data_IF_575535912052
#
_entry.id   IF_575535912052
#
_cell.length_a   1.000
_cell.length_b   1.000
_cell.length_c   1.000
_cell.angle_alpha   90.00
_cell.angle_beta   90.00
_cell.angle_gamma   90.00
#
_symmetry.space_group_name_H-M   'P 1'
#
loop_
_entity.id
_entity.type
_entity.pdbx_description
1 polymer ?
#
# COMPACT_ATOMS: atom_id res chain seq x y z
N UNK A 1 -17.48 8.27 -9.20
CA UNK A 1 -18.64 8.34 -10.16
C UNK A 1 -18.74 7.95 -11.29
N UNK A 2 -19.79 7.04 -11.65
CA UNK A 2 -20.26 6.20 -12.78
C UNK A 2 -20.94 7.33 -13.48
N UNK A 3 -21.09 8.42 -13.17
CA UNK A 3 -21.61 9.56 -14.04
C UNK A 3 -21.01 10.24 -14.59
N UNK A 4 -19.67 10.82 -14.18
CA UNK A 4 -18.57 11.13 -15.03
C UNK A 4 -17.69 10.51 -15.28
N UNK A 5 -17.43 10.19 -16.55
CA UNK A 5 -16.20 9.49 -17.40
C UNK A 5 -14.83 10.49 -16.77
N UNK A 6 -14.82 11.25 -15.83
CA UNK A 6 -13.70 12.19 -15.55
C UNK A 6 -12.86 11.74 -14.43
N UNK A 7 -13.30 10.84 -13.35
CA UNK A 7 -12.94 10.11 -12.49
C UNK A 7 -11.84 9.07 -12.95
N UNK A 8 -10.99 8.15 -12.09
CA UNK A 8 -10.29 6.77 -11.86
C UNK A 8 -11.08 5.85 -11.40
N UNK A 9 -11.99 6.24 -10.58
CA UNK A 9 -13.06 5.40 -9.85
C UNK A 9 -12.42 4.49 -8.24
N UNK A 10 -11.51 5.69 -8.31
CA UNK A 10 -10.70 5.23 -6.37
C UNK A 10 -11.66 5.81 -5.53
N UNK A 11 -11.80 4.66 -4.34
CA UNK A 11 -12.61 5.16 -2.98
C UNK A 11 -12.12 5.56 -1.64
N UNK A 12 -10.57 5.65 -2.10
CA UNK A 12 -9.83 5.87 -0.78
C UNK A 12 -8.87 6.41 -1.17
N UNK A 13 -8.57 6.98 -0.70
CA UNK A 13 -6.90 8.16 -0.76
C UNK A 13 -6.21 7.52 0.50
N UNK A 14 -5.07 6.94 0.04
CA UNK A 14 -3.77 7.12 1.14
C UNK A 14 -2.96 8.08 1.11
N UNK A 15 -2.34 9.17 1.92
CA UNK A 15 -1.50 9.95 1.67
C UNK A 15 -0.34 9.78 2.48
N UNK A 16 0.77 10.08 1.99
CA UNK A 16 2.23 9.56 2.70
C UNK A 16 2.17 10.99 3.76
N UNK A 17 3.47 10.55 4.25
CA UNK A 17 3.63 11.77 5.02
C UNK A 17 3.22 12.78 5.09
N UNK A 18 2.49 14.20 5.91
CA UNK A 18 2.16 15.19 5.38
C UNK A 18 2.54 16.40 6.66
N UNK A 19 2.96 15.55 7.95
CA UNK A 19 3.23 15.95 9.10
C UNK A 19 4.70 16.58 8.81
N UNK A 20 5.27 18.11 9.60
CA UNK A 20 6.72 18.42 9.86
C UNK A 20 7.68 17.45 9.78
N UNK A 21 8.49 17.85 9.29
CA UNK A 21 9.89 16.95 9.30
C UNK A 21 10.82 17.71 8.59
N UNK A 22 12.22 17.14 8.68
CA UNK A 22 13.45 17.56 8.08
C UNK A 22 13.79 16.73 6.87
N UNK A 23 13.23 15.95 6.17
CA UNK A 23 13.45 15.17 5.12
C UNK A 23 12.51 15.53 4.00
N UNK A 24 12.65 14.93 2.84
CA UNK A 24 11.42 15.38 1.62
C UNK A 24 10.80 14.58 2.13
N UNK A 25 11.01 13.11 2.08
CA UNK A 25 9.78 11.61 2.68
C UNK A 25 9.20 12.11 3.49
N UNK A 26 9.43 13.11 4.56
CA UNK A 26 8.84 13.25 6.27
C UNK A 26 8.21 11.85 6.97
N UNK A 27 8.69 10.94 6.84
CA UNK A 27 8.96 9.88 7.55
C UNK A 27 9.25 10.33 9.41
N UNK A 28 10.42 11.36 8.69
CA UNK A 28 11.13 11.99 10.56
C UNK A 28 10.57 13.14 11.15
N UNK A 29 9.30 12.25 11.57
CA UNK A 29 8.32 13.39 11.89
C UNK A 29 8.71 14.25 12.93
N UNK A 30 8.56 15.88 12.86
CA UNK A 30 8.86 16.74 14.49
C UNK A 30 7.75 17.66 14.64
N UNK A 31 6.70 16.96 14.53
CA UNK A 31 5.40 17.43 14.98
C UNK A 31 4.15 17.24 14.39
N UNK A 32 3.66 15.96 15.40
CA UNK A 32 2.84 15.10 14.92
C UNK A 32 1.01 15.90 14.29
N UNK A 33 0.90 17.04 15.15
CA UNK A 33 0.06 17.63 14.76
C UNK A 33 -0.42 18.73 14.02
N UNK A 34 0.65 18.27 12.79
CA UNK A 34 0.76 19.77 12.08
C UNK A 34 0.71 19.35 10.77
N UNK A 35 0.28 20.39 9.38
CA UNK A 35 0.76 20.27 8.06
C UNK A 35 1.89 20.77 7.80
N UNK A 36 3.04 20.19 7.10
CA UNK A 36 3.79 20.67 7.03
C UNK A 36 3.91 21.36 6.17
N UNK A 37 4.26 22.82 5.97
CA UNK A 37 4.16 24.47 5.01
C UNK A 37 4.31 23.75 3.79
N UNK A 38 5.26 22.85 3.32
CA UNK A 38 5.54 22.75 2.29
C UNK A 38 3.74 22.56 1.54
N UNK A 39 3.16 21.94 1.90
CA UNK A 39 1.61 20.90 1.50
C UNK A 39 0.36 22.01 1.70
N UNK A 40 0.97 23.05 2.69
CA UNK A 40 -0.11 24.06 2.82
C UNK A 40 -0.22 24.57 4.36
N UNK A 41 -2.10 24.54 4.55
CA UNK A 41 -2.04 24.94 5.86
C UNK A 41 -3.00 23.73 6.21
N UNK A 42 -3.64 23.70 7.93
CA UNK A 42 -4.43 22.70 8.26
C UNK A 42 -6.10 23.51 7.60
N UNK A 43 -6.44 24.61 7.29
CA UNK A 43 -7.71 24.56 6.69
C UNK A 43 -7.52 23.79 5.25
N UNK A 44 -6.41 24.00 4.70
CA UNK A 44 -6.02 23.33 3.01
C UNK A 44 -6.48 21.85 3.05
N UNK A 45 -5.66 21.22 4.23
CA UNK A 45 -5.72 19.83 4.51
C UNK A 45 -7.18 19.85 4.93
N UNK A 46 -8.15 20.26 5.59
CA UNK A 46 -9.66 20.15 6.10
C UNK A 46 -10.23 20.30 5.02
N UNK A 47 -9.96 21.16 4.11
CA UNK A 47 -10.68 21.19 2.43
C UNK A 47 -10.49 20.20 1.38
N UNK A 48 -9.49 19.85 1.71
CA UNK A 48 -9.24 18.23 1.27
C UNK A 48 -9.75 17.49 1.15
N UNK A 49 -9.68 17.00 2.73
CA UNK A 49 -10.58 15.98 3.12
C UNK A 49 -12.06 16.36 2.99
N UNK A 50 -12.44 17.13 3.25
CA UNK A 50 -14.24 17.96 2.66
C UNK A 50 -14.41 17.19 1.20
N UNK A 51 -13.59 17.66 0.35
CA UNK A 51 -13.84 17.79 -0.77
C UNK A 51 -13.55 16.05 -1.43
N UNK A 52 -12.89 15.19 -0.94
CA UNK A 52 -13.13 14.28 -1.12
C UNK A 52 -14.24 12.91 -0.72
N UNK A 53 -14.69 13.52 0.89
CA UNK A 53 -15.84 13.07 1.17
C UNK A 53 -17.44 13.59 0.56
N UNK A 54 -17.38 14.64 0.28
CA UNK A 54 -18.39 15.08 -1.06
C UNK A 54 -18.22 14.40 -1.80
N UNK A 55 -16.95 13.35 -2.35
CA UNK A 55 -17.17 12.52 -3.52
C UNK A 55 -17.14 11.15 -3.14
N UNK A 56 -17.38 10.76 -2.12
CA UNK A 56 -17.51 9.32 -0.84
C UNK A 56 -16.21 8.80 -1.59
N UNK A 57 -14.71 9.48 -1.07
CA UNK A 57 -13.36 9.00 -0.98
C UNK A 57 -13.43 9.55 0.62
N UNK A 58 -13.09 8.31 0.84
CA UNK A 58 -12.32 8.17 2.06
C UNK A 58 -10.21 8.83 1.72
N UNK A 59 -10.33 9.15 3.47
CA UNK A 59 -9.05 9.71 3.50
C UNK A 59 -8.02 9.04 4.28
N UNK A 60 -6.81 8.33 4.55
CA UNK A 60 -6.53 7.73 5.15
C UNK A 60 -4.34 8.44 5.49
N UNK A 61 -4.23 9.01 6.01
CA UNK A 61 -2.92 9.21 6.90
C UNK A 61 -1.78 8.18 6.97
N UNK A 62 -0.62 8.71 6.58
CA UNK A 62 0.72 7.45 6.99
C UNK A 62 1.15 7.90 8.42
N UNK A 63 1.22 7.09 9.00
CA UNK A 63 0.87 7.22 10.65
C UNK A 63 2.65 6.53 11.07
N UNK A 64 3.29 7.36 11.69
CA UNK A 64 4.64 6.66 11.66
C UNK A 64 5.32 6.98 12.95
N UNK A 65 4.43 5.57 13.78
CA UNK A 65 4.70 4.99 15.35
C UNK A 65 5.99 5.05 15.91
N UNK A 66 6.31 4.26 14.91
CA UNK A 66 8.35 3.59 14.98
C UNK A 66 8.84 4.39 15.67
N UNK A 67 9.26 5.98 15.02
CA UNK A 67 10.45 6.50 15.13
C UNK A 67 9.93 7.86 14.88
N UNK A 68 10.72 9.10 15.27
CA UNK A 68 10.86 10.28 15.47
C UNK A 68 11.82 10.71 14.72
N UNK A 69 11.71 12.47 14.38
CA UNK A 69 12.85 12.81 14.02
C UNK A 69 13.83 13.16 15.13
N UNK A 70 15.08 13.27 14.75
CA UNK A 70 15.96 13.64 15.61
C UNK A 70 15.70 15.21 16.47
N UNK A 71 15.32 15.65 15.68
CA UNK A 71 14.83 17.13 16.00
C UNK A 71 13.31 17.06 17.06
N UNK A 72 12.71 16.17 16.93
CA UNK A 72 11.39 16.41 17.91
C UNK A 72 11.63 16.74 18.90
N UNK A 73 11.01 17.44 19.66
CA UNK A 73 11.41 18.36 20.86
C UNK A 73 11.53 17.30 22.12
N UNK A 74 10.66 15.56 21.93
CA UNK A 74 10.92 14.93 22.59
C UNK A 74 12.13 14.43 23.03
N UNK A 75 12.90 14.22 21.70
CA UNK A 75 14.50 13.84 21.14
C UNK A 75 14.68 14.57 22.12
N UNK A 76 14.66 15.28 21.42
CA UNK A 76 16.01 16.62 21.82
C UNK A 76 16.02 16.79 23.48
N UNK A 77 14.68 17.26 23.90
CA UNK A 77 14.76 17.14 25.36
C UNK A 77 15.46 16.14 26.51
N UNK A 78 14.85 14.83 25.82
CA UNK A 78 15.88 13.97 26.05
C UNK A 78 17.64 13.71 26.39
N UNK A 79 17.83 13.65 24.67
CA UNK A 79 18.99 14.02 24.61
C UNK A 79 20.06 14.74 25.73
N UNK A 80 19.27 16.31 25.97
CA UNK A 80 19.72 17.44 26.62
C UNK A 80 19.74 16.74 27.76
N UNK A 81 19.02 16.57 28.62
CA UNK A 81 19.06 15.31 29.88
C UNK A 81 19.87 14.48 30.14
N UNK A 82 20.02 13.75 29.15
CA UNK A 82 20.75 12.99 29.28
C UNK A 82 22.64 13.34 29.33
N UNK A 83 22.37 14.44 28.33
CA UNK A 83 24.27 15.13 27.98
C UNK A 83 24.38 15.82 29.42
N UNK A 84 23.86 16.25 30.32
CA UNK A 84 23.76 16.75 31.58
C UNK A 84 23.94 15.88 32.60
N UNK A 85 23.45 14.83 32.74
CA UNK A 85 23.37 13.88 33.67
C UNK A 85 25.01 13.40 34.26
N UNK A 86 25.44 13.31 35.37
CA UNK A 86 26.77 12.93 36.04
C UNK A 86 26.93 11.55 35.47
N UNK A 87 28.31 11.27 34.99
CA UNK A 87 28.87 10.24 34.86
C UNK A 87 28.34 9.24 35.76
N UNK A 88 27.81 7.89 35.57
CA UNK A 88 27.36 6.70 36.41
C UNK A 88 26.01 6.90 36.74
N UNK A 89 25.11 8.32 37.03
CA UNK A 89 23.50 8.23 36.93
C UNK A 89 23.02 7.80 35.85
N UNK A 90 22.13 6.76 36.84
CA UNK A 90 20.78 6.28 35.85
C UNK A 90 19.63 7.78 35.95
N UNK A 91 19.18 7.75 34.60
CA UNK A 91 18.13 8.89 34.73
C UNK A 91 16.90 8.52 35.29
N UNK A 92 16.35 9.93 35.69
CA UNK A 92 14.92 10.01 36.17
C UNK A 92 13.78 10.42 35.74
N UNK A 93 13.27 9.51 35.39
CA UNK A 93 11.84 10.04 34.48
C UNK A 93 10.69 10.83 35.14
N UNK A 94 11.16 11.01 36.43
CA UNK A 94 10.33 12.17 37.27
C UNK A 94 10.97 13.47 36.70
N UNK A 95 11.94 13.99 36.61
CA UNK A 95 12.77 14.43 36.02
C UNK A 95 12.91 15.11 34.54
N UNK A 96 13.06 14.20 33.75
CA UNK A 96 12.59 14.32 32.53
C UNK A 96 11.89 12.97 31.89
N UNK A 97 10.57 13.22 32.12
CA UNK A 97 9.50 11.93 31.75
C UNK A 97 10.17 11.35 29.77
N UNK A 98 10.87 12.15 28.85
CA UNK A 98 11.23 11.96 28.05
C UNK A 98 12.04 11.24 27.76
N UNK A 99 12.79 10.51 28.67
CA UNK A 99 13.89 9.62 28.57
C UNK A 99 13.52 8.09 28.79
N UNK A 100 12.14 8.00 28.83
CA UNK A 100 11.25 6.74 28.67
C UNK A 100 10.20 6.32 27.56
N UNK A 101 10.75 7.63 26.30
CA UNK A 101 9.79 7.38 25.08
C UNK A 101 11.24 7.21 24.65
N UNK A 102 11.55 6.97 24.39
CA UNK A 102 12.82 6.62 23.32
C UNK A 102 13.73 5.41 24.31
N UNK A 103 14.37 4.15 23.26
CA UNK A 103 15.13 2.88 23.87
C UNK A 103 17.12 3.47 24.13
N UNK A 104 16.86 3.94 25.22
CA UNK A 104 18.59 4.66 25.82
C UNK A 104 19.24 3.43 26.40
N UNK A 105 20.44 3.69 25.80
CA UNK A 105 21.50 2.38 26.81
C UNK A 105 22.88 2.82 26.83
N UNK A 106 23.16 2.94 27.78
CA UNK A 106 25.14 2.95 27.67
C UNK A 106 25.98 1.83 27.41
N UNK A 107 25.23 0.15 27.04
CA UNK A 107 25.48 -0.41 26.01
C UNK A 107 25.44 -0.44 24.50
N UNK A 108 26.02 -0.18 23.63
CA UNK A 108 25.83 -0.58 22.01
C UNK A 108 25.37 -1.44 21.51
N UNK A 109 24.10 -1.93 21.34
CA UNK A 109 23.07 -2.52 20.61
C UNK A 109 23.07 -2.75 19.08
N UNK A 110 22.85 -3.59 18.54
CA UNK A 110 22.59 -3.66 17.21
C UNK A 110 21.76 -2.57 16.99
N UNK A 111 21.78 -2.00 15.37
CA UNK A 111 20.62 -0.92 15.50
C UNK A 111 20.54 0.42 16.64
N UNK A 112 21.85 0.44 17.28
CA UNK A 112 21.81 1.50 18.76
C UNK A 112 23.07 2.63 18.03
N UNK A 113 22.79 3.96 18.03
CA UNK A 113 23.59 4.68 17.51
C UNK A 113 24.47 5.95 18.84
N UNK A 114 25.63 6.17 18.53
CA UNK A 114 25.63 6.71 19.81
C UNK A 114 25.45 8.31 19.78
N UNK A 115 24.66 8.80 21.22
CA UNK A 115 24.42 9.51 21.74
C UNK A 115 25.40 10.77 21.46
N UNK A 116 25.73 12.01 20.59
CA UNK A 116 26.98 12.80 20.56
C UNK A 116 27.40 13.25 21.73
N UNK A 117 28.61 12.92 22.29
CA UNK A 117 29.15 13.74 23.84
C UNK A 117 29.05 13.01 24.76
N UNK A 118 28.05 11.81 24.50
CA UNK A 118 27.84 10.97 25.99
C UNK A 118 28.66 9.40 25.81
N UNK A 119 28.39 8.33 26.93
CA UNK A 119 28.31 7.59 26.43
C UNK A 119 27.16 6.82 26.48
N UNK A 120 25.76 7.23 26.30
CA UNK A 120 24.57 6.71 25.68
C UNK A 120 24.71 6.22 24.44
N UNK A 121 23.64 5.37 24.40
CA UNK A 121 23.22 5.22 22.60
C UNK A 121 22.01 5.49 22.82
N UNK A 122 20.95 5.52 21.72
CA UNK A 122 19.69 4.90 21.34
C UNK A 122 19.35 4.55 20.15
N UNK A 123 18.40 3.63 20.09
CA UNK A 123 17.95 2.85 19.02
C UNK A 123 17.41 3.65 17.90
N UNK A 124 17.94 3.18 16.75
CA UNK A 124 17.65 4.09 15.42
C UNK A 124 17.88 2.55 14.58
N UNK A 125 16.84 1.96 13.99
CA UNK A 125 17.24 0.78 13.20
C UNK A 125 17.37 1.34 11.72
N UNK A 126 16.46 2.43 11.32
CA UNK A 126 16.57 3.03 9.43
C UNK A 126 17.72 4.36 9.90
N UNK A 127 17.91 4.78 10.30
CA UNK A 127 18.83 6.47 10.03
C UNK A 127 19.26 6.86 12.07
N UNK A 128 20.27 7.27 11.93
CA UNK A 128 20.99 7.92 13.66
C UNK A 128 19.85 8.97 13.64
N UNK A 129 19.15 9.55 12.73
CA UNK A 129 18.44 10.83 12.38
C UNK A 129 16.91 10.34 12.98
N UNK A 130 16.52 9.33 12.79
CA UNK A 130 15.21 8.32 13.47
C UNK A 130 15.53 7.57 14.53
N UNK A 131 15.07 8.53 15.52
CA UNK A 131 15.85 7.60 17.15
C UNK A 131 14.07 6.72 17.21
N UNK A 132 14.30 5.57 17.39
CA UNK A 132 12.98 4.53 17.66
C UNK A 132 12.04 5.02 18.85
N UNK A 133 11.28 5.03 19.28
CA UNK A 133 10.09 5.36 20.27
C UNK A 133 9.98 4.02 20.95
N UNK A 134 10.02 3.72 22.38
CA UNK A 134 9.57 3.00 22.91
C UNK A 134 8.05 2.78 23.01
N UNK A 135 7.54 2.05 22.46
CA UNK A 135 5.85 1.85 22.46
C UNK A 135 5.12 0.54 23.38
N UNK A 136 6.29 0.64 24.43
CA UNK A 136 6.22 -0.30 25.14
C UNK A 136 5.99 0.89 26.58
N UNK A 137 5.97 2.25 26.58
CA UNK A 137 5.92 3.21 27.59
C UNK A 137 4.39 3.74 27.43
N UNK A 138 3.70 3.69 28.22
CA UNK A 138 2.53 4.47 28.57
C UNK A 138 2.68 5.63 28.08
N UNK A 139 2.97 6.53 28.63
CA UNK A 139 3.24 7.83 28.11
C UNK A 139 3.44 7.88 26.59
N UNK A 140 4.26 7.33 25.76
CA UNK A 140 4.38 7.31 24.37
C UNK A 140 2.59 7.14 24.05
N UNK A 141 2.37 5.89 24.61
CA UNK A 141 0.78 5.78 23.95
C UNK A 141 -0.23 6.69 24.42
N UNK A 142 -0.18 7.29 25.63
CA UNK A 142 -1.07 8.53 25.87
C UNK A 142 -1.19 9.47 24.61
N UNK A 143 0.22 9.63 24.43
CA UNK A 143 0.75 10.94 23.27
C UNK A 143 -0.36 10.47 22.06
N UNK A 144 -0.01 9.05 21.53
CA UNK A 144 -0.52 8.91 20.49
C UNK A 144 -1.98 8.40 20.04
N UNK A 145 -2.67 8.37 21.59
CA UNK A 145 -4.17 8.31 21.65
C UNK A 145 -4.43 9.68 21.80
N UNK A 146 -3.82 10.76 21.90
CA UNK A 146 -4.12 11.94 21.51
C UNK A 146 -3.87 13.11 20.38
N UNK A 147 -2.81 12.07 19.98
CA UNK A 147 -2.83 12.20 18.20
C UNK A 147 -3.61 11.87 17.26
N UNK A 148 -4.09 10.52 17.91
CA UNK A 148 -5.27 9.83 16.97
C UNK A 148 -6.91 11.05 17.30
N UNK A 149 -6.90 11.48 18.57
CA UNK A 149 -8.11 12.00 18.45
C UNK A 149 -8.17 13.18 17.53
N UNK A 150 -6.97 14.48 17.48
CA UNK A 150 -6.98 15.29 16.51
C UNK A 150 -6.95 14.66 15.41
N UNK A 151 -6.29 13.71 14.70
CA UNK A 151 -6.33 13.65 13.26
C UNK A 151 -7.69 12.72 13.07
N UNK A 152 -8.80 12.34 13.80
CA UNK A 152 -9.92 11.76 13.66
C UNK A 152 -11.12 12.92 13.57
N UNK A 153 -10.61 13.86 14.90
CA UNK A 153 -11.44 15.57 14.26
C UNK A 153 -11.22 16.02 13.05
N UNK A 154 -10.28 15.80 12.50
CA UNK A 154 -9.55 16.24 11.22
C UNK A 154 -10.26 15.75 10.19
N UNK A 155 -11.34 14.70 10.37
CA UNK A 155 -12.37 13.86 9.53
C UNK A 155 -11.30 12.75 9.06
N UNK A 156 -10.37 12.61 9.28
CA UNK A 156 -9.63 11.01 8.41
C UNK A 156 -10.19 10.01 8.67
N UNK A 157 -10.48 8.75 7.91
CA UNK A 157 -10.90 7.61 7.57
C UNK A 157 -10.04 6.27 8.18
N UNK A 158 -8.94 6.95 8.62
CA UNK A 158 -7.91 5.60 8.68
C UNK A 158 -6.52 5.73 8.81
N UNK A 159 -5.66 4.86 9.00
CA UNK A 159 -4.24 4.72 9.15
C UNK A 159 -3.89 3.79 8.71
N UNK A 160 -2.81 4.49 7.37
CA UNK A 160 -1.58 3.36 7.37
C UNK A 160 -0.29 3.42 8.46
N UNK A 161 0.18 2.31 9.18
CA UNK A 161 1.19 2.07 9.84
C UNK A 161 2.35 1.92 9.23
N UNK A 162 3.31 2.80 9.40
CA UNK A 162 4.50 2.30 9.05
C UNK A 162 5.52 1.50 9.66
N UNK A 163 6.50 0.90 9.33
CA UNK A 163 7.10 0.07 9.64
C UNK A 163 7.10 -0.27 10.85
N UNK A 164 5.72 -1.19 11.14
CA UNK A 164 4.78 -1.89 11.95
C UNK A 164 5.52 -3.59 12.55
N UNK A 165 6.55 -3.55 11.63
CA UNK A 165 7.34 -5.13 11.93
C UNK A 165 8.52 -4.62 12.87
N UNK A 166 8.95 -3.54 13.44
CA UNK A 166 9.79 -2.74 13.70
C UNK A 166 9.25 -1.73 15.03
N UNK A 167 8.42 -2.26 15.39
CA UNK A 167 7.87 -1.75 16.62
C UNK A 167 8.56 -1.68 18.20
N UNK A 168 8.57 -2.99 17.90
CA UNK A 168 9.70 -3.95 19.20
C UNK A 168 10.19 -4.74 18.30
N UNK A 169 11.94 -4.24 17.95
CA UNK A 169 13.00 -4.78 16.90
C UNK A 169 12.80 -6.11 17.00
N UNK A 170 12.47 -7.30 16.62
CA UNK A 170 12.90 -8.65 16.52
C UNK A 170 11.72 -9.25 17.22
N UNK A 171 10.72 -8.53 17.85
CA UNK A 171 9.79 -9.25 18.57
C UNK A 171 7.96 -9.27 18.01
N UNK A 172 7.59 -10.05 17.12
CA UNK A 172 6.37 -10.39 16.32
C UNK A 172 5.16 -10.47 17.82
N UNK A 173 5.63 -11.34 18.57
CA UNK A 173 4.44 -11.25 19.74
C UNK A 173 4.03 -9.37 20.46
N UNK A 174 5.50 -9.04 20.95
CA UNK A 174 5.67 -7.50 20.94
C UNK A 174 4.36 -6.44 19.86
N UNK A 175 5.03 -6.71 18.83
CA UNK A 175 4.69 -6.28 17.58
C UNK A 175 2.99 -6.17 17.45
N UNK A 176 2.59 -7.54 17.89
CA UNK A 176 1.31 -7.71 17.68
C UNK A 176 0.41 -7.38 19.00
N UNK A 177 0.87 -7.38 20.15
CA UNK A 177 0.20 -6.66 20.92
C UNK A 177 0.02 -5.04 20.96
N UNK A 178 1.34 -4.54 20.72
CA UNK A 178 1.36 -2.79 20.18
C UNK A 178 0.27 -2.53 18.93
N UNK A 179 -0.02 -3.49 17.84
CA UNK A 179 -0.59 -3.03 17.04
C UNK A 179 -2.83 -3.24 17.48
N UNK A 180 -2.92 -4.30 18.41
CA UNK A 180 -3.81 -4.33 19.76
C UNK A 180 -4.10 -3.71 19.95
N UNK A 181 -3.52 -2.93 20.65
CA UNK A 181 -3.84 -1.89 21.85
C UNK A 181 -4.13 -0.51 20.81
N UNK A 182 -3.23 -0.52 19.71
CA UNK A 182 -4.03 0.33 18.68
C UNK A 182 -4.60 0.36 18.19
N UNK A 183 -5.17 -0.68 17.28
CA UNK A 183 -6.37 -1.27 16.86
C UNK A 183 -7.52 -0.93 17.63
N UNK A 184 -7.69 -1.10 19.24
CA UNK A 184 -8.66 -1.52 19.99
C UNK A 184 -8.89 0.05 20.18
N UNK A 185 -8.02 1.14 20.39
CA UNK A 185 -8.04 2.54 20.56
C UNK A 185 -8.95 3.21 19.40
N UNK A 186 -8.33 3.08 18.57
CA UNK A 186 -9.12 3.55 17.39
C UNK A 186 -10.46 2.78 17.05
N UNK A 187 -10.64 2.04 17.28
CA UNK A 187 -11.88 1.28 16.93
C UNK A 187 -13.08 1.94 18.14
N UNK A 188 -12.68 2.04 19.06
CA UNK A 188 -13.38 2.74 20.12
C UNK A 188 -14.02 3.86 19.78
N UNK A 189 -13.13 4.82 19.39
CA UNK A 189 -13.09 6.57 18.73
C UNK A 189 -13.60 6.19 17.65
N UNK A 190 -13.34 5.53 16.67
CA UNK A 190 -13.95 5.54 14.98
C UNK A 190 -14.20 4.18 15.20
N UNK A 191 -15.16 3.50 14.97
CA UNK A 191 -15.14 1.56 14.25
C UNK A 191 -15.64 1.29 13.48
N UNK A 192 -15.56 2.68 12.13
CA UNK A 192 -15.65 2.26 10.75
C UNK A 192 -13.71 2.79 10.14
N UNK A 193 -12.96 3.01 11.34
CA UNK A 193 -11.90 3.28 10.43
C UNK A 193 -11.16 2.29 10.08
N UNK A 194 -10.16 2.40 8.97
CA UNK A 194 -9.75 1.46 8.24
C UNK A 194 -7.78 1.43 8.77
N UNK A 195 -7.89 0.55 9.06
CA UNK A 195 -6.36 0.30 9.68
C UNK A 195 -5.30 -0.99 8.60
N UNK A 196 -4.48 -0.37 7.72
CA UNK A 196 -3.35 -1.39 7.07
C UNK A 196 -2.06 -0.91 7.73
N UNK A 197 -1.23 -2.05 8.17
CA UNK A 197 0.28 -2.01 8.80
C UNK A 197 0.92 -2.43 7.90
N UNK A 198 2.09 -1.69 7.60
CA UNK A 198 3.22 -2.31 6.68
C UNK A 198 4.01 -3.44 7.81
N UNK A 199 4.07 -4.30 7.15
CA UNK A 199 4.87 -5.73 7.88
C UNK A 199 5.30 -6.35 6.93
N UNK A 200 7.04 -5.49 6.14
CA UNK A 200 7.40 -5.71 5.11
C UNK A 200 8.22 -7.19 5.75
N UNK A 201 7.88 -8.42 5.00
CA UNK A 201 8.26 -9.79 5.17
C UNK A 201 7.53 -10.79 4.50
N UNK A 202 7.68 -12.07 4.73
CA UNK A 202 7.15 -13.46 3.84
C UNK A 202 6.34 -13.22 4.61
N UNK A 203 5.00 -13.90 3.65
CA UNK A 203 3.45 -14.15 3.51
C UNK A 203 3.37 -15.21 5.22
N UNK A 204 4.52 -15.88 5.63
CA UNK A 204 4.19 -16.57 6.96
C UNK A 204 4.37 -15.69 8.17
N UNK A 205 5.00 -14.48 8.28
CA UNK A 205 5.28 -13.99 8.96
C UNK A 205 4.48 -12.28 9.02
N UNK A 206 3.64 -11.96 7.81
CA UNK A 206 2.88 -10.78 7.84
C UNK A 206 1.78 -11.20 8.35
N UNK A 207 0.71 -12.60 7.85
CA UNK A 207 -0.02 -13.44 8.25
C UNK A 207 0.01 -13.47 9.55
N UNK A 208 0.55 -13.48 10.40
CA UNK A 208 0.39 -13.33 12.02
C UNK A 208 0.02 -12.45 12.95
N UNK A 209 0.21 -11.67 11.99
CA UNK A 209 0.11 -10.18 12.12
C UNK A 209 -1.72 -9.24 12.32
N UNK A 210 -2.41 -10.47 11.96
CA UNK A 210 -3.77 -10.17 12.06
C UNK A 210 -4.74 -10.33 12.95
N UNK A 211 -3.82 -11.53 14.14
CA UNK A 211 -4.14 -11.84 15.69
C UNK A 211 -4.04 -10.45 16.15
N UNK A 212 -3.66 -9.03 15.69
CA UNK A 212 -4.16 -8.18 16.25
C UNK A 212 -4.93 -7.21 16.35
N UNK A 213 -5.73 -7.85 15.16
CA UNK A 213 -7.85 -7.27 14.80
C UNK A 213 -7.39 -6.05 13.96
N UNK A 214 -6.24 -5.96 13.46
CA UNK A 214 -6.13 -4.56 12.34
C UNK A 214 -6.95 -5.20 11.18
N UNK A 215 -7.36 -4.45 9.88
CA UNK A 215 -7.89 -4.81 9.04
C UNK A 215 -6.95 -5.48 8.05
N UNK A 216 -6.27 -4.67 7.92
CA UNK A 216 -5.19 -4.97 7.04
C UNK A 216 -3.76 -4.78 7.24
N UNK A 217 -2.67 -5.88 6.43
CA UNK A 217 -1.63 -5.94 6.65
C UNK A 217 -1.08 -6.22 4.67
N UNK A 218 -0.41 -4.83 4.29
CA UNK A 218 0.24 -5.01 3.04
C UNK A 218 1.20 -6.65 2.39
N UNK A 219 0.18 -6.96 1.55
CA UNK A 219 1.03 -8.58 0.94
C UNK A 219 1.87 -7.79 -0.14
N UNK A 220 3.31 -8.10 0.50
CA UNK A 220 4.32 -8.10 -0.33
C UNK A 220 4.77 -9.24 -0.99
N UNK A 221 4.15 -10.47 -0.94
CA UNK A 221 3.80 -11.67 -1.67
C UNK A 221 4.00 -11.54 -3.35
N UNK A 222 3.01 -10.61 -3.81
CA UNK A 222 2.47 -10.04 -4.89
C UNK A 222 3.34 -8.91 -5.28
N UNK A 223 3.53 -8.37 -4.67
CA UNK A 223 4.01 -6.85 -5.06
C UNK A 223 6.06 -6.87 -5.64
N UNK A 224 6.20 -5.78 -6.16
CA UNK A 224 7.78 -5.21 -6.28
C UNK A 224 8.21 -6.50 -8.04
N UNK A 225 9.41 -6.28 -9.00
CA UNK A 225 9.77 -7.04 -9.76
C UNK A 225 9.99 -8.61 -9.79
N UNK A 226 10.00 -9.00 -8.29
CA UNK A 226 10.29 -9.88 -8.21
C UNK A 226 9.34 -11.46 -7.28
N UNK A 227 8.26 -10.46 -7.17
CA UNK A 227 7.05 -10.67 -6.86
C UNK A 227 6.07 -12.13 -7.43
N UNK A 228 4.98 -12.15 -7.27
CA UNK A 228 4.06 -13.29 -7.98
C UNK A 228 3.70 -12.78 -9.45
N UNK A 229 3.23 -11.20 -9.21
CA UNK A 229 2.20 -11.03 -10.45
C UNK A 229 3.60 -10.31 -11.20
N UNK A 230 4.82 -10.08 -11.12
CA UNK A 230 5.75 -9.73 -11.93
C UNK A 230 6.38 -11.20 -13.05
N UNK A 231 6.24 -12.59 -11.93
CA UNK A 231 6.97 -13.27 -12.13
C UNK A 231 6.00 -14.50 -13.17
N UNK A 232 4.67 -13.99 -13.08
CA UNK A 232 3.63 -14.35 -14.07
C UNK A 232 3.56 -13.60 -15.38
N UNK A 233 3.86 -12.61 -15.04
CA UNK A 233 3.75 -11.66 -16.35
C UNK A 233 4.55 -11.80 -17.40
N UNK A 234 6.18 -11.83 -16.92
CA UNK A 234 7.30 -12.11 -17.39
C UNK A 234 7.19 -13.24 -17.81
N UNK A 235 6.25 -14.39 -17.25
CA UNK A 235 6.58 -15.97 -18.06
C UNK A 235 7.61 -16.40 -17.06
N UNK A 236 8.28 -15.75 -16.56
CA UNK A 236 9.21 -16.88 -15.43
C UNK A 236 8.71 -17.74 -14.24
N UNK A 237 7.88 -17.83 -13.71
CA UNK A 237 6.40 -18.57 -13.59
C UNK A 237 5.57 -18.78 -14.45
N UNK A 238 4.63 -19.57 -14.35
CA UNK A 238 3.63 -20.05 -15.50
C UNK A 238 2.35 -19.20 -14.41
N UNK A 239 1.49 -19.07 -15.30
CA UNK A 239 0.23 -18.27 -14.67
C UNK A 239 -0.75 -18.40 -13.93
N UNK A 240 -0.27 -20.16 -13.61
CA UNK A 240 -1.20 -21.23 -12.49
C UNK A 240 -0.29 -20.40 -11.43
N UNK A 241 0.79 -20.02 -11.46
CA UNK A 241 1.64 -19.53 -9.95
C UNK A 241 1.43 -18.89 -9.35
N UNK A 242 0.06 -17.57 -9.69
CA UNK A 242 -0.56 -16.48 -9.41
C UNK A 242 -2.20 -17.55 -8.64
N UNK A 243 -2.76 -18.52 -9.44
CA UNK A 243 -3.51 -18.95 -8.82
C UNK A 243 -3.62 -19.17 -7.47
N UNK A 244 -2.47 -20.36 -7.44
CA UNK A 244 -1.90 -20.99 -6.38
C UNK A 244 -1.66 -19.61 -5.28
N UNK A 245 -0.83 -18.65 -5.43
CA UNK A 245 -0.29 -17.89 -4.75
C UNK A 245 -1.78 -17.27 -3.78
N UNK A 246 -2.46 -17.26 -4.74
CA UNK A 246 -3.50 -16.42 -3.79
C UNK A 246 -4.50 -17.44 -3.18
N UNK A 247 -4.61 -18.45 -3.26
CA UNK A 247 -5.11 -19.87 -2.08
C UNK A 247 -4.49 -19.61 -1.31
N UNK A 248 -3.12 -19.99 -1.08
CA UNK A 248 -2.41 -19.97 -0.05
C UNK A 248 -2.33 -18.79 0.75
N UNK A 249 -2.32 -17.61 -0.09
CA UNK A 249 -2.48 -16.74 1.30
C UNK A 249 -3.95 -16.52 1.93
N UNK A 250 -5.25 -16.70 1.00
CA UNK A 250 -5.91 -17.03 1.75
C UNK A 250 -5.84 -17.49 3.04
N UNK A 251 -5.67 -19.19 3.14
CA UNK A 251 -4.81 -20.24 3.49
C UNK A 251 -4.56 -19.35 4.80
N UNK A 252 -3.46 -18.37 4.47
CA UNK A 252 -2.93 -18.10 5.65
C UNK A 252 -3.09 -16.80 6.47
N UNK A 253 -4.37 -15.80 5.73
CA UNK A 253 -4.81 -15.19 6.72
C UNK A 253 -5.45 -15.76 7.19
N UNK A 254 -6.49 -16.71 6.66
CA UNK A 254 -7.77 -16.99 7.24
C UNK A 254 -7.03 -18.04 8.85
N UNK A 255 -5.85 -18.65 8.85
CA UNK A 255 -5.17 -18.91 9.91
C UNK A 255 -5.41 -18.08 11.15
N UNK A 256 -4.94 -16.99 10.67
CA UNK A 256 -5.45 -15.71 11.93
C UNK A 256 -6.54 -14.69 12.08
N UNK A 257 -7.04 -15.16 11.07
CA UNK A 257 -8.44 -13.62 11.27
C UNK A 257 -9.36 -14.61 10.23
N UNK A 258 -10.11 -14.31 10.81
CA UNK A 258 -11.60 -15.34 10.25
C UNK A 258 -12.28 -13.74 9.61
N UNK A 259 -12.07 -12.56 9.63
CA UNK A 259 -12.44 -11.17 8.96
C UNK A 259 -11.52 -10.42 8.67
N UNK A 260 -10.19 -11.25 8.12
CA UNK A 260 -8.97 -10.60 7.58
C UNK A 260 -9.51 -9.54 6.17
N UNK A 261 -8.95 -8.67 5.61
CA UNK A 261 -9.32 -8.12 4.67
C UNK A 261 -7.92 -7.83 3.70
N UNK A 262 -7.26 -8.55 2.99
CA UNK A 262 -6.21 -8.43 2.07
C UNK A 262 -5.71 -6.89 1.54
N UNK A 263 -4.76 -6.28 1.46
CA UNK A 263 -4.21 -5.38 1.07
C UNK A 263 -2.91 -5.59 0.12
N UNK A 264 -3.67 -5.99 -1.30
CA UNK A 264 -2.94 -6.10 -2.38
C UNK A 264 -2.36 -4.94 -3.06
N UNK A 265 -1.04 -5.07 -3.26
CA UNK A 265 -0.82 -4.08 -3.73
C UNK A 265 0.54 -4.62 -4.95
N UNK A 266 0.62 -3.70 -6.44
CA UNK A 266 1.99 -3.94 -6.89
C UNK A 266 3.50 -2.89 -7.20
N UNK A 267 3.04 -2.13 -7.18
CA UNK A 267 3.97 -1.38 -6.18
C UNK A 267 4.18 -0.13 -5.66
N UNK A 268 4.88 0.24 -4.88
CA UNK A 268 4.77 1.72 -3.61
C UNK A 268 5.73 2.73 -3.80
N UNK A 269 5.78 3.34 -2.85
CA UNK A 269 7.36 4.46 -2.86
C UNK A 269 8.48 4.05 -2.71
N UNK A 270 8.34 2.76 -1.98
CA UNK A 270 9.86 2.38 -1.59
C UNK A 270 10.36 1.42 -2.79
N UNK A 271 9.54 0.95 -3.66
CA UNK A 271 9.93 -0.05 -5.16
C UNK A 271 10.33 0.55 -6.25
N UNK A 272 10.84 0.12 -6.94
CA UNK A 272 10.66 0.64 -8.42
C UNK A 272 9.41 0.27 -9.19
N UNK A 273 8.90 1.69 -9.97
CA UNK A 273 7.60 1.92 -10.53
C UNK A 273 7.42 0.27 -11.53
N UNK A 274 6.61 -0.39 -12.10
CA UNK A 274 6.18 -1.64 -12.45
C UNK A 274 6.26 -1.39 -14.15
N UNK A 275 6.28 -0.20 -14.83
CA UNK A 275 6.42 -0.06 -15.96
C UNK A 275 7.92 -0.38 -16.24
N UNK A 276 8.83 0.07 -15.32
CA UNK A 276 10.42 -0.43 -15.21
C UNK A 276 10.41 -2.05 -15.33
N UNK A 277 9.80 -3.01 -14.74
CA UNK A 277 10.32 -4.47 -14.88
C UNK A 277 10.06 -4.84 -16.50
N UNK A 278 9.68 -4.52 -17.12
CA UNK A 278 9.28 -5.05 -18.82
C UNK A 278 10.19 -4.23 -19.74
N UNK A 279 10.78 -4.96 -20.93
CA UNK A 279 11.19 -4.60 -21.96
C UNK A 279 10.51 -5.15 -23.07
N UNK A 280 11.17 -4.57 -24.09
CA UNK A 280 10.73 -4.76 -25.52
C UNK A 280 9.25 -4.45 -26.35
N UNK A 281 8.86 -5.45 -27.30
CA UNK A 281 8.01 -4.98 -27.56
C UNK A 281 6.03 -5.09 -26.70
N UNK A 282 6.17 -6.36 -26.19
CA UNK A 282 5.30 -6.44 -25.00
C UNK A 282 5.27 -6.00 -24.22
N UNK A 283 6.28 -5.01 -23.56
CA UNK A 283 5.89 -3.93 -22.48
C UNK A 283 4.83 -2.93 -21.87
N UNK A 284 3.90 -2.60 -22.97
CA UNK A 284 3.15 -2.00 -22.81
C UNK A 284 1.59 -2.63 -22.46
N UNK A 285 1.71 -4.12 -22.90
CA UNK A 285 0.73 -5.09 -22.39
C UNK A 285 1.10 -5.43 -21.14
N UNK A 286 2.29 -5.81 -21.10
CA UNK A 286 2.74 -6.29 -19.42
C UNK A 286 2.60 -5.19 -18.32
N UNK A 287 2.67 -4.16 -18.74
CA UNK A 287 2.20 -3.06 -17.79
C UNK A 287 0.72 -3.09 -17.25
N UNK A 288 -0.04 -3.54 -18.40
CA UNK A 288 -1.78 -3.28 -18.31
C UNK A 288 -2.14 -4.44 -17.17
N UNK A 289 -1.16 -5.73 -18.24
CA UNK A 289 -1.76 -6.69 -17.58
C UNK A 289 -1.50 -6.83 -16.05
N UNK A 290 -0.23 -6.61 -15.32
CA UNK A 290 0.25 -6.60 -14.35
C UNK A 290 -0.77 -5.77 -13.33
N UNK A 291 -1.30 -4.14 -14.00
CA UNK A 291 -2.19 -3.87 -13.21
C UNK A 291 -3.70 -4.80 -12.83
N UNK A 292 -3.85 -4.62 -13.65
CA UNK A 292 -5.04 -6.13 -13.86
C UNK A 292 -4.69 -7.02 -12.43
N UNK A 293 -4.35 -7.82 -12.60
CA UNK A 293 -4.04 -8.70 -11.92
C UNK A 293 -3.64 -8.49 -10.63
N UNK A 294 -3.17 -7.25 -10.01
CA UNK A 294 -3.49 -6.52 -8.97
C UNK A 294 -4.70 -5.76 -8.26
N UNK A 295 -5.17 -5.36 -9.37
CA UNK A 295 -6.78 -5.10 -8.98
C UNK A 295 -7.72 -5.33 -9.16
N UNK A 296 -7.68 -7.16 -9.11
CA UNK A 296 -8.56 -7.99 -9.18
C UNK A 296 -8.57 -8.72 -8.38
N UNK A 297 -7.60 -8.98 -7.51
CA UNK A 297 -7.12 -9.44 -6.44
C UNK A 297 -8.40 -9.32 -5.38
N UNK A 298 -9.17 -10.05 -4.15
CA UNK A 298 -9.87 -10.04 -3.16
C UNK A 298 -9.42 -8.51 -2.25
N UNK A 299 -9.76 -8.59 -1.72
CA UNK A 299 -9.68 -7.21 -0.22
C UNK A 299 -9.06 -5.84 -0.59
N UNK A 300 -8.62 -4.96 -0.14
CA UNK A 300 -8.62 -3.33 -0.32
C UNK A 300 -7.52 -3.60 -1.29
N UNK A 301 -7.50 -3.22 -2.48
CA UNK A 301 -6.28 -3.17 -3.53
C UNK A 301 -6.01 -1.71 -4.04
N UNK A 302 -4.68 -1.43 -3.80
CA UNK A 302 -3.93 -0.63 -3.22
C UNK A 302 -3.24 -0.13 -5.00
N UNK A 303 -3.39 1.11 -5.49
CA UNK A 303 -3.02 1.67 -6.86
C UNK A 303 -1.87 2.77 -5.85
N UNK A 304 -0.29 2.96 -6.76
CA UNK A 304 0.44 3.82 -6.67
C UNK A 304 0.22 4.50 -7.88
N UNK A 305 0.04 5.77 -7.13
CA UNK A 305 0.07 6.94 -8.04
C UNK A 305 1.34 7.04 -9.32
N UNK A 306 0.14 7.15 -10.70
CA UNK A 306 0.97 7.26 -11.93
C UNK A 306 1.60 5.60 -12.69
N UNK A 307 1.36 4.80 -11.74
CA UNK A 307 0.60 3.31 -11.89
C UNK A 307 -0.17 3.22 -13.31
N UNK A 308 -1.43 4.27 -13.13
CA UNK A 308 -2.05 3.92 -14.36
C UNK A 308 -2.00 4.60 -15.26
N UNK A 309 -0.67 5.18 -15.54
CA UNK A 309 0.00 6.02 -16.85
C UNK A 309 0.98 5.61 -17.35
N UNK A 310 1.48 4.14 -16.56
CA UNK A 310 2.85 3.62 -16.79
C UNK A 310 4.37 4.50 -15.98
N UNK A 311 4.33 5.20 -15.21
CA UNK A 311 5.37 6.17 -14.78
C UNK A 311 6.46 5.29 -14.69
N UNK A 312 7.49 5.81 -14.92
CA UNK A 312 8.83 5.01 -14.69
C UNK A 312 9.41 6.28 -13.71
N UNK A 313 10.47 5.08 -12.64
CA UNK A 313 11.17 5.74 -11.67
C UNK A 313 11.90 4.98 -10.53
N UNK A 314 12.99 4.36 -10.86
CA UNK A 314 13.90 3.55 -10.23
C UNK A 314 15.00 4.15 -9.29
N UNK A 315 15.61 2.95 -8.52
CA UNK A 315 17.08 3.13 -8.10
C UNK A 315 17.11 4.35 -6.74
N UNK A 316 17.12 5.50 -7.08
CA UNK A 316 17.00 6.32 -5.81
C UNK A 316 15.62 6.99 -5.44
N UNK A 317 15.69 7.06 -4.24
CA UNK A 317 14.05 6.92 -3.58
C UNK A 317 13.00 8.02 -4.19
N UNK A 318 14.29 9.26 -4.06
CA UNK A 318 13.86 10.57 -5.07
C UNK A 318 13.23 9.78 -6.56
N UNK A 319 13.94 8.92 -7.06
CA UNK A 319 12.87 9.00 -8.49
C UNK A 319 11.88 7.95 -8.50
N UNK A 320 11.71 7.25 -7.39
CA UNK A 320 10.38 6.31 -7.39
C UNK A 320 9.13 7.70 -6.79
N UNK A 321 9.58 8.81 -6.46
CA UNK A 321 8.31 9.85 -5.91
C UNK A 321 8.25 11.03 -6.50
N UNK A 322 8.53 10.75 -8.29
CA UNK A 322 8.64 11.37 -8.97
C UNK A 322 6.94 12.24 -9.03
N UNK A 323 6.90 13.43 -9.25
CA UNK A 323 5.69 13.97 -9.70
C UNK A 323 4.85 13.52 -10.50
N UNK A 324 3.72 13.79 -10.33
CA UNK A 324 2.63 13.11 -10.98
C UNK A 324 2.73 13.50 -12.50
N UNK A 325 2.71 13.15 -13.60
CA UNK A 325 2.94 13.23 -15.39
C UNK A 325 1.36 13.67 -15.73
N UNK A 326 1.19 14.65 -14.99
CA UNK A 326 -0.38 15.22 -15.57
C UNK A 326 -0.11 15.79 -17.15
N UNK A 327 0.81 16.80 -17.46
CA UNK A 327 1.00 16.74 -19.07
C UNK A 327 2.92 16.74 -19.53
N UNK A 328 2.83 16.80 -20.68
CA UNK A 328 4.17 16.79 -21.36
C UNK A 328 4.80 18.42 -21.18
N UNK A 329 3.79 19.64 -20.80
CA UNK A 329 3.94 20.68 -20.64
C UNK A 329 4.45 20.90 -18.87
N UNK A 330 5.93 21.01 -18.64
CA UNK A 330 5.85 21.11 -17.49
C UNK A 330 5.71 22.52 -16.62
N UNK A 331 5.66 23.39 -17.48
CA UNK A 331 4.44 24.92 -16.99
C UNK A 331 2.71 24.17 -16.52
N UNK A 332 2.11 23.79 -17.16
CA UNK A 332 0.84 23.42 -17.11
C UNK A 332 0.45 23.23 -15.19
N UNK A 333 -0.75 23.94 -15.48
CA UNK A 333 -1.39 23.61 -14.15
C UNK A 333 -1.17 22.46 -13.66
N UNK A 334 -0.89 22.18 -12.12
CA UNK A 334 -1.08 20.99 -11.47
C UNK A 334 0.12 20.58 -11.39
N UNK A 335 0.92 20.36 -12.55
CA UNK A 335 2.47 20.44 -12.56
C UNK A 335 3.46 21.11 -11.32
N UNK A 336 4.21 19.91 -10.62
CA UNK A 336 5.06 20.00 -9.06
C UNK A 336 6.45 19.84 -9.90
N UNK A 337 7.38 20.48 -8.46
CA UNK A 337 8.75 20.00 -8.81
C UNK A 337 8.85 18.56 -8.18
N UNK A 338 9.77 17.86 -8.46
CA UNK A 338 9.87 16.48 -7.17
C UNK A 338 11.20 16.92 -6.66
N UNK A 339 10.95 15.61 -5.76
CA UNK A 339 12.10 15.80 -5.11
C UNK A 339 13.88 16.25 -5.38
N UNK A 340 14.14 17.04 -4.22
CA UNK A 340 15.71 17.59 -4.39
C UNK A 340 16.30 16.11 -4.71
N UNK A 341 17.37 16.37 -5.62
CA UNK A 341 18.16 15.34 -6.20
C UNK A 341 17.26 14.07 -6.98
N UNK A 342 16.61 14.29 -7.17
CA UNK A 342 15.56 13.21 -8.36
C UNK A 342 16.31 13.62 -9.40
N UNK A 343 16.98 12.39 -10.21
CA UNK A 343 17.24 12.50 -12.07
C UNK A 343 16.22 12.54 -12.56
N UNK A 344 16.76 13.15 -13.79
CA UNK A 344 15.98 13.27 -14.96
C UNK A 344 15.50 12.13 -15.63
N UNK A 345 13.88 11.60 -15.10
CA UNK A 345 13.01 9.78 -15.55
C UNK A 345 12.59 10.86 -17.07
N UNK A 346 12.92 9.66 -18.09
CA UNK A 346 12.47 9.73 -19.11
C UNK A 346 11.72 8.71 -19.14
N UNK A 347 10.42 9.39 -19.06
CA UNK A 347 8.99 8.33 -19.50
C UNK A 347 8.93 7.73 -20.99
N UNK A 348 7.96 6.21 -20.38
CA UNK A 348 8.31 6.03 -22.34
C UNK A 348 6.72 5.92 -22.74
N UNK A 349 5.67 6.10 -21.54
CA UNK A 349 4.42 6.34 -21.94
C UNK A 349 3.92 7.93 -21.98
N UNK A 350 3.19 8.27 -22.64
CA UNK A 350 2.27 9.50 -22.60
C UNK A 350 1.97 10.06 -21.10
N UNK A 351 1.72 11.51 -21.27
CA UNK A 351 1.11 11.76 -19.98
C UNK A 351 -0.08 11.77 -19.99
N UNK A 352 -1.10 12.04 -18.71
CA UNK A 352 -2.59 11.65 -18.57
C UNK A 352 -3.08 12.57 -19.26
N UNK A 353 -2.82 13.58 -19.73
CA UNK A 353 -3.67 14.30 -20.84
C UNK A 353 -3.27 14.12 -22.15
N UNK A 354 -2.61 13.15 -22.79
CA UNK A 354 -2.77 12.67 -23.79
C UNK A 354 -3.52 11.34 -23.70
N UNK A 355 -3.41 10.72 -23.09
CA UNK A 355 -3.13 8.93 -22.74
C UNK A 355 -5.47 8.69 -22.31
N UNK A 356 -5.76 10.26 -22.17
CA UNK A 356 -7.41 10.38 -22.06
C UNK A 356 -7.95 10.44 -23.30
N UNK A 357 -6.69 10.91 -24.04
CA UNK A 357 -7.60 10.94 -25.95
C UNK A 357 -6.89 9.44 -26.67
N UNK A 358 -6.06 8.74 -25.75
CA UNK A 358 -5.99 7.39 -26.86
C UNK A 358 -6.94 6.36 -25.68
N UNK A 359 -8.14 5.96 -26.14
CA UNK A 359 -8.69 4.55 -25.78
C UNK A 359 -8.00 3.38 -25.42
N UNK A 360 -7.17 3.33 -26.17
CA UNK A 360 -5.81 2.11 -25.76
C UNK A 360 -4.97 2.20 -24.62
N UNK A 361 -4.71 3.50 -24.38
CA UNK A 361 -3.87 3.88 -23.08
C UNK A 361 -4.01 2.78 -22.22
N UNK A 362 -2.83 2.66 -20.84
CA UNK A 362 -2.72 2.34 -19.81
C UNK A 362 -3.76 2.63 -18.40
N UNK A 363 -4.03 4.61 -19.08
CA UNK A 363 -5.20 4.78 -18.35
C UNK A 363 -6.41 4.29 -18.37
N UNK A 364 -7.02 4.13 -19.64
CA UNK A 364 -8.03 3.50 -19.71
C UNK A 364 -8.49 2.06 -19.51
N UNK A 365 -7.05 1.34 -19.55
CA UNK A 365 -7.08 -0.28 -19.09
C UNK A 365 -7.53 -0.01 -17.42
N UNK A 366 -6.59 0.34 -16.89
CA UNK A 366 -6.80 0.59 -15.52
C UNK A 366 -8.03 1.23 -15.03
N UNK A 367 -8.51 2.50 -15.82
CA UNK A 367 -9.76 2.50 -15.07
C UNK A 367 -11.32 1.90 -15.55
N UNK A 368 -10.75 1.27 -16.67
CA UNK A 368 -11.62 -0.41 -16.82
C UNK A 368 -11.60 -1.20 -15.67
N UNK A 369 -10.79 -1.65 -15.15
CA UNK A 369 -9.69 -2.83 -14.55
C UNK A 369 -10.98 -2.51 -13.09
N UNK A 370 -10.86 -0.82 -12.77
CA UNK A 370 -11.02 -0.28 -11.28
C UNK A 370 -12.89 -0.58 -11.55
N UNK A 371 -13.79 0.19 -12.94
CA UNK A 371 -14.68 -0.14 -13.43
C UNK A 371 -15.35 -1.33 -13.15
N UNK A 372 -14.56 -2.87 -13.45
CA UNK A 372 -14.92 -4.09 -13.23
C UNK A 372 -15.10 -4.44 -11.87
N UNK A 373 -13.88 -4.10 -11.00
CA UNK A 373 -14.00 -4.29 -9.73
C UNK A 373 -14.86 -3.63 -8.87
N UNK A 374 -15.39 -2.17 -9.16
CA UNK A 374 -16.56 -1.62 -8.45
C UNK A 374 -17.86 -2.35 -9.05
N UNK A 375 -18.43 -2.72 -9.95
CA UNK A 375 -19.39 -3.31 -10.46
C UNK A 375 -19.85 -4.51 -10.27
N UNK A 376 -18.63 -5.57 -10.04
CA UNK A 376 -18.73 -6.85 -9.49
C UNK A 376 -18.46 -7.12 -7.80
N UNK A 377 -18.94 -6.95 -7.27
CA UNK A 377 -18.44 -7.30 -5.83
C UNK A 377 -17.70 -8.67 -5.19
N UNK A 378 -18.29 -9.44 -6.35
CA UNK A 378 -17.39 -11.03 -6.02
C UNK A 378 -15.63 -10.46 -6.14
N UNK A 379 -15.18 -9.70 -7.11
CA UNK A 379 -14.04 -9.53 -7.35
C UNK A 379 -13.13 -9.05 -5.91
N UNK A 380 -13.78 -7.84 -5.49
CA UNK A 380 -12.97 -7.38 -3.72
C UNK A 380 -13.69 -7.78 -2.71
N UNK A 381 -14.93 -8.42 -2.68
CA UNK A 381 -15.30 -9.47 -1.29
C UNK A 381 -15.33 -10.88 -1.77
N UNK A 382 -15.03 -11.36 -2.80
CA UNK A 382 -14.87 -12.95 -2.85
C UNK A 382 -13.65 -13.47 -2.95
N UNK A 383 -13.90 -14.45 -1.87
CA UNK A 383 -13.30 -16.06 -1.85
C UNK A 383 -12.86 -16.36 -3.12
N UNK A 384 -11.61 -16.27 -3.72
CA UNK A 384 -11.34 -16.91 -4.90
C UNK A 384 -10.79 -18.67 -4.78
N UNK A 385 -11.16 -19.08 -5.76
CA UNK A 385 -11.00 -21.09 -5.96
C UNK A 385 -10.07 -20.66 -7.22
N UNK A 386 -9.05 -21.62 -6.93
CA UNK A 386 -8.07 -21.72 -8.46
C UNK A 386 -8.83 -22.82 -8.86
N UNK A 387 -8.85 -22.45 -10.70
CA UNK A 387 -9.60 -23.82 -11.14
C UNK A 387 -8.32 -24.17 -11.90
N UNK A 388 -7.51 -25.22 -11.24
CA UNK A 388 -6.31 -25.91 -11.76
C UNK A 388 -6.70 -25.95 -12.84
N UNK A 389 -7.70 -26.94 -13.20
CA UNK A 389 -7.86 -28.17 -14.61
C UNK A 389 -8.40 -27.00 -15.80
N UNK A 390 -8.34 -25.93 -15.45
CA UNK A 390 -8.61 -24.62 -16.36
C UNK A 390 -7.55 -23.95 -16.56
N UNK A 391 -6.56 -24.28 -16.21
CA UNK A 391 -5.31 -22.90 -15.87
C UNK A 391 -3.95 -24.10 -15.94
N UNK A 392 -2.95 -23.50 -16.89
CA UNK A 392 -1.79 -23.78 -17.07
C UNK A 392 -0.89 -22.93 -17.21
N UNK A 393 0.54 -22.92 -17.85
CA UNK A 393 1.49 -21.92 -17.61
C UNK A 393 1.15 -20.53 -18.48
N UNK A 394 -0.14 -20.66 -19.24
CA UNK A 394 -0.55 -19.39 -20.12
C UNK A 394 -1.23 -18.71 -19.51
N UNK A 395 -2.21 -19.58 -19.10
CA UNK A 395 -3.80 -19.43 -19.08
C UNK A 395 -4.08 -19.34 -17.16
N UNK A 396 -4.45 -18.17 -16.19
CA UNK A 396 -4.52 -18.38 -15.04
C UNK A 396 -6.53 -18.34 -14.98
N UNK A 397 -7.30 -19.34 -14.45
CA UNK A 397 -8.41 -18.95 -14.25
C UNK A 397 -9.01 -18.89 -12.48
N UNK A 398 -9.83 -18.09 -12.68
CA UNK A 398 -10.27 -18.03 -10.91
C UNK A 398 -11.85 -18.12 -10.89
N UNK A 399 -12.37 -18.66 -9.85
CA UNK A 399 -13.58 -18.07 -9.56
C UNK A 399 -13.72 -17.65 -8.36
N UNK A 400 -14.33 -16.36 -8.53
CA UNK A 400 -14.60 -15.29 -6.85
C UNK A 400 -16.44 -15.66 -6.64
N UNK A 401 -16.13 -16.05 -5.55
CA UNK A 401 -17.39 -16.38 -4.85
C UNK A 401 -17.76 -15.67 -3.82
N UNK A 402 -19.09 -14.68 -4.01
CA UNK A 402 -19.46 -13.92 -2.79
C UNK A 402 -21.13 -13.78 -2.93
N UNK A 403 -21.50 -14.01 -0.94
CA UNK A 403 -22.93 -14.34 -1.25
C UNK A 403 -23.38 -15.40 -1.93
N UNK A 404 -24.31 -15.14 -3.23
CA UNK A 404 -24.77 -16.23 -3.82
C UNK A 404 -24.58 -16.13 -5.60
N UNK A 405 -23.40 -15.32 -5.46
CA UNK A 405 -23.35 -14.97 -7.01
C UNK A 405 -21.15 -15.24 -6.82
N UNK A 406 -21.01 -15.38 -8.28
CA UNK A 406 -19.54 -15.85 -8.57
C UNK A 406 -19.48 -14.86 -9.91
N UNK A 407 -17.72 -14.61 -10.39
CA UNK A 407 -17.74 -14.39 -11.23
C UNK A 407 -16.15 -14.83 -11.10
N UNK A 408 -16.21 -15.66 -12.30
CA UNK A 408 -14.99 -16.20 -13.24
C UNK A 408 -13.90 -15.31 -13.95
N UNK A 409 -12.85 -14.43 -13.31
CA UNK A 409 -12.07 -13.94 -14.04
C UNK A 409 -10.58 -15.13 -14.74
N UNK A 410 -10.42 -14.70 -15.61
CA UNK A 410 -9.19 -15.31 -16.65
C UNK A 410 -7.99 -14.30 -17.21
N UNK A 411 -6.97 -14.65 -17.16
CA UNK A 411 -5.52 -14.62 -17.18
C UNK A 411 -4.89 -14.80 -18.25
N UNK A 412 -4.93 -14.32 -19.71
CA UNK A 412 -3.90 -14.88 -20.40
C UNK A 412 -2.39 -14.69 -20.27
N UNK A 413 -1.83 -14.77 -19.68
CA UNK A 413 -0.36 -14.33 -19.63
C UNK A 413 0.79 -14.53 -20.63
N UNK A 414 -0.26 -14.88 -21.93
CA UNK A 414 1.28 -14.77 -23.47
C UNK A 414 0.44 -13.79 -24.16
N UNK A 415 1.23 -13.52 -25.27
CA UNK A 415 0.64 -13.12 -26.47
C UNK A 415 0.02 -13.88 -27.19
N UNK A 416 0.26 -15.14 -27.07
CA UNK A 416 -0.95 -15.78 -28.12
C UNK A 416 -2.02 -16.27 -27.67
N UNK A 417 -2.96 -16.56 -28.71
CA UNK A 417 -4.26 -16.53 -28.25
C UNK A 417 -4.80 -18.07 -27.65
N UNK A 418 -5.58 -17.95 -26.10
CA UNK A 418 -5.65 -18.99 -25.78
C UNK A 418 -7.31 -19.12 -26.03
N UNK A 419 -7.47 -20.57 -25.56
CA UNK A 419 -9.19 -20.96 -25.35
C UNK A 419 -8.93 -21.59 -24.20
N UNK A 420 -10.48 -21.34 -23.75
CA UNK A 420 -10.69 -22.10 -22.44
C UNK A 420 -11.95 -22.62 -21.96
N UNK A 421 -12.63 -24.04 -21.99
CA UNK A 421 -13.55 -24.33 -22.13
C UNK A 421 -14.21 -24.26 -20.90
N UNK A 422 -15.02 -23.64 -20.24
CA UNK A 422 -16.05 -23.48 -19.07
C UNK A 422 -17.15 -23.86 -19.30
N UNK A 423 -17.69 -24.46 -20.40
CA UNK A 423 -19.01 -25.37 -20.41
C UNK A 423 -19.10 -26.15 -19.30
N UNK A 424 -18.44 -26.69 -18.70
CA UNK A 424 -18.40 -27.48 -17.28
C UNK A 424 -19.21 -26.92 -15.71
N UNK A 425 -18.60 -25.38 -16.11
CA UNK A 425 -18.72 -24.53 -14.84
C UNK A 425 -20.36 -24.29 -15.18
N UNK A 426 -21.12 -23.67 -16.11
CA UNK A 426 -22.33 -23.60 -16.71
C UNK A 426 -23.35 -24.44 -16.19
N UNK A 427 -22.61 -25.93 -16.44
CA UNK A 427 -23.71 -26.33 -15.97
C UNK A 427 -23.78 -27.07 -14.64
N UNK A 428 -22.73 -26.77 -14.04
CA UNK A 428 -22.89 -27.46 -12.72
C UNK A 428 -23.21 -25.85 -11.91
N UNK A 429 -24.12 -24.39 -11.92
CA UNK A 429 -24.64 -23.89 -11.70
C UNK A 429 -25.96 -23.48 -12.01
N UNK A 430 -26.45 -23.74 -10.60
CA UNK A 430 -27.84 -23.65 -10.06
C UNK A 430 -28.54 -22.06 -10.78
N UNK A 431 -27.54 -20.75 -10.76
CA UNK A 431 -27.96 -19.67 -11.04
C UNK A 431 -27.95 -19.12 -12.71
N UNK A 432 -27.75 -20.27 -13.56
CA UNK A 432 -28.10 -20.05 -14.87
C UNK A 432 -26.64 -19.72 -15.54
N UNK A 433 -26.44 -19.36 -17.21
CA UNK A 433 -25.71 -19.98 -18.14
C UNK A 433 -24.75 -18.63 -17.93
N UNK A 434 -23.49 -18.65 -18.04
CA UNK A 434 -22.24 -17.85 -18.10
C UNK A 434 -22.77 -16.88 -19.00
N UNK A 435 -21.96 -15.64 -19.05
CA UNK A 435 -22.20 -14.58 -19.82
C UNK A 435 -20.95 -13.50 -19.79
N UNK A 436 -20.32 -13.42 -20.93
CA UNK A 436 -19.47 -12.32 -20.77
C UNK A 436 -19.62 -11.51 -20.03
N UNK A 437 -18.88 -10.55 -19.17
CA UNK A 437 -19.08 -9.59 -17.97
C UNK A 437 -18.59 -8.34 -18.31
N UNK A 438 -17.31 -8.74 -18.97
CA UNK A 438 -16.73 -7.30 -19.03
C UNK A 438 -15.42 -7.98 -19.56
N UNK A 439 -14.56 -7.39 -20.31
CA UNK A 439 -12.87 -7.64 -21.16
C UNK A 439 -12.00 -6.78 -20.72
N UNK A 440 -10.79 -6.84 -20.42
CA UNK A 440 -9.36 -5.83 -20.35
C UNK A 440 -8.79 -6.26 -21.35
N UNK A 441 -8.44 -5.13 -22.59
CA UNK A 441 -7.43 -5.12 -23.80
C UNK A 441 -6.32 -4.65 -23.54
N UNK A 442 -5.07 -5.78 -23.50
CA UNK A 442 -4.05 -5.06 -23.34
C UNK A 442 -3.41 -4.58 -25.21
N UNK A 443 -4.52 -5.25 -25.94
CA UNK A 443 -4.11 -5.12 -27.41
C UNK A 443 -5.36 -4.63 -28.06
N UNK A 444 -5.66 -4.73 -29.68
CA UNK A 444 -6.90 -4.34 -30.28
C UNK A 444 -7.72 -5.81 -30.30
N UNK A 445 -7.16 -7.24 -29.87
CA UNK A 445 -8.20 -8.23 -30.36
C UNK A 445 -9.03 -8.42 -28.83
N UNK A 446 -9.99 -8.39 -29.23
CA UNK A 446 -11.64 -8.76 -28.32
C UNK A 446 -11.45 -10.12 -28.16
N UNK A 447 -12.02 -10.32 -26.79
CA UNK A 447 -12.11 -12.14 -26.24
C UNK A 447 -13.60 -12.03 -26.98
N UNK A 448 -13.96 -13.63 -27.21
CA UNK A 448 -15.17 -14.11 -27.88
C UNK A 448 -15.65 -14.57 -26.85
N UNK A 449 -16.72 -15.62 -26.70
CA UNK A 449 -17.56 -16.09 -26.14
C UNK A 449 -18.63 -17.04 -26.51
N UNK A 450 -18.43 -18.31 -26.95
CA UNK A 450 -19.25 -18.61 -28.05
C UNK A 450 -19.80 -20.41 -27.01
N UNK A 451 -20.66 -21.06 -27.02
CA UNK A 451 -21.16 -22.38 -26.52
C UNK A 451 -20.26 -22.42 -25.28
N UNK A 452 -19.85 -21.98 -24.47
CA UNK A 452 -19.15 -21.96 -22.72
C UNK A 452 -17.83 -22.04 -22.83
N UNK A 453 -17.54 -21.72 -24.26
CA UNK A 453 -15.67 -21.68 -24.88
C UNK A 453 -15.53 -19.88 -24.80
N UNK A 454 -14.45 -20.01 -23.87
CA UNK A 454 -13.54 -18.34 -24.14
C UNK A 454 -12.61 -18.52 -25.30
N UNK A 455 -12.37 -17.54 -25.65
CA UNK A 455 -11.19 -16.75 -26.64
C UNK A 455 -10.57 -15.69 -25.87
N UNK A 456 -9.43 -15.68 -25.74
CA UNK A 456 -8.62 -14.63 -25.23
C UNK A 456 -7.79 -14.32 -26.08
#
# INVERSE_FOLDING_TARGET
>A
NPATDTDLGCDGIWLMPVMPATTYHKYDVTDYCAIDEQYGTMEDFETFVNACHERGIRVMIDFVMNHTSSQHPWFQTAAEYLKDLPEGMEPDTEACPYVDYYHFSREKGSGYCQLAGTDWYYEAQFWSEMPDLNLESEAVRQEFDEITDFWLEKGIDGFRLDAAKEYETGSIDSNIEILSWFNNMVKEKKSDAYIVAEVWSDLETYAQYYQSGIDSSFDFTFADKDGVIAKAVKGTSGASSYGKAIVRLQDALGTYSDSYIDAPFYTNHDMGRGAGYYSGDTMEAQTKLAQAMNLLMSGSSFLYYGEELGMKGAGKDENKRAPMYWSKDAGAEGMCLGPQDMDVITMIYDSLAEQQDDGNSIYWYVKEALRLRNAYPEISHGTAEFLENLSDDAVCVLRKNWQDSSVIVVFNCTKDERTVDLSQISADSESGDLKLAGELLTGTRAASWQDGTLTL
#
